data_IF_093819498086
#
_entry.id   IF_093819498086
#
_cell.length_a   1.000
_cell.length_b   1.000
_cell.length_c   1.000
_cell.angle_alpha   90.00
_cell.angle_beta   90.00
_cell.angle_gamma   90.00
#
_symmetry.space_group_name_H-M   'P 1'
#
loop_
_entity.id
_entity.type
_entity.pdbx_description
1 polymer ?
#
# COMPACT_ATOMS: atom_id res chain seq x y z
N UNK A 1 3.84 -23.10 -8.07
CA UNK A 1 3.43 -22.20 -8.05
C UNK A 1 4.45 -21.31 -8.00
N UNK A 2 4.91 -20.82 -6.66
CA UNK A 2 6.32 -20.11 -6.07
C UNK A 2 7.20 -20.53 -6.95
N UNK A 3 7.57 -21.52 -7.25
CA UNK A 3 9.11 -22.26 -7.84
C UNK A 3 8.87 -22.24 -9.41
N UNK A 4 7.49 -21.94 -9.89
CA UNK A 4 7.49 -21.64 -11.88
C UNK A 4 8.02 -19.98 -11.71
N UNK A 5 7.68 -19.30 -10.79
CA UNK A 5 8.08 -17.18 -10.59
C UNK A 5 9.38 -17.53 -10.56
N UNK A 6 9.94 -18.44 -9.57
CA UNK A 6 11.41 -18.20 -10.04
C UNK A 6 12.11 -18.74 -10.77
N UNK A 7 11.41 -19.46 -11.95
CA UNK A 7 12.25 -19.60 -13.19
C UNK A 7 11.94 -18.72 -14.28
N UNK A 8 10.62 -18.16 -13.91
CA UNK A 8 10.48 -16.83 -14.58
C UNK A 8 11.10 -15.39 -14.78
N UNK A 9 11.53 -15.43 -13.36
CA UNK A 9 12.53 -14.24 -13.27
C UNK A 9 14.45 -14.48 -13.54
N UNK A 10 14.73 -15.96 -14.43
CA UNK A 10 15.74 -16.27 -14.69
C UNK A 10 15.40 -15.87 -16.57
N UNK A 11 14.72 -16.22 -17.26
CA UNK A 11 14.55 -16.40 -18.72
C UNK A 11 14.44 -14.70 -18.99
N UNK A 12 15.45 -14.85 -20.59
CA UNK A 12 15.65 -13.69 -21.27
C UNK A 12 14.10 -12.70 -21.42
N UNK A 13 14.44 -11.82 -22.35
CA UNK A 13 13.60 -10.50 -22.65
C UNK A 13 12.48 -11.23 -23.35
N UNK A 14 12.17 -12.26 -23.60
CA UNK A 14 10.80 -13.30 -24.44
C UNK A 14 9.57 -13.51 -23.38
N UNK A 15 10.25 -13.72 -22.19
CA UNK A 15 8.87 -14.41 -21.31
C UNK A 15 8.68 -12.78 -20.02
N UNK A 16 9.15 -11.88 -20.42
CA UNK A 16 8.58 -10.88 -19.35
C UNK A 16 7.04 -10.22 -19.46
N UNK A 17 6.64 -10.19 -20.31
CA UNK A 17 4.86 -10.63 -20.69
C UNK A 17 4.76 -11.57 -19.65
N UNK A 18 5.02 -12.62 -20.00
CA UNK A 18 4.47 -14.41 -19.14
C UNK A 18 4.84 -13.93 -17.63
N UNK A 19 5.56 -13.39 -17.49
CA UNK A 19 6.42 -12.85 -16.07
C UNK A 19 5.07 -12.38 -15.50
N UNK A 20 5.30 -10.96 -15.68
CA UNK A 20 4.41 -10.36 -14.99
C UNK A 20 2.59 -10.76 -14.83
N UNK A 21 2.03 -11.63 -15.95
CA UNK A 21 0.93 -11.93 -16.11
C UNK A 21 0.74 -13.10 -15.18
N UNK A 22 1.41 -14.07 -15.06
CA UNK A 22 1.86 -14.96 -14.13
C UNK A 22 1.79 -14.39 -12.66
N UNK A 23 2.55 -13.64 -11.82
CA UNK A 23 2.56 -12.76 -11.04
C UNK A 23 1.16 -12.38 -10.49
N UNK A 24 0.89 -11.19 -11.71
CA UNK A 24 -0.75 -10.48 -10.91
C UNK A 24 -1.60 -11.54 -10.98
N UNK A 25 -1.84 -13.06 -11.73
CA UNK A 25 -2.53 -14.41 -11.52
C UNK A 25 -2.47 -14.51 -10.07
N UNK A 26 -0.94 -15.00 -9.58
CA UNK A 26 -0.64 -15.28 -8.22
C UNK A 26 -1.36 -14.41 -7.63
N UNK A 27 -0.87 -13.21 -7.37
CA UNK A 27 -1.35 -12.32 -6.33
C UNK A 27 -2.80 -12.08 -6.57
N UNK A 28 -3.56 -11.92 -7.18
CA UNK A 28 -5.02 -12.31 -7.38
C UNK A 28 -5.52 -13.20 -6.98
N UNK A 29 -5.07 -14.25 -6.92
CA UNK A 29 -5.40 -15.64 -6.42
C UNK A 29 -5.33 -15.83 -4.75
N UNK A 30 -3.98 -15.16 -4.63
CA UNK A 30 -3.68 -14.98 -2.90
C UNK A 30 -4.46 -13.99 -2.24
N UNK A 31 -4.88 -12.71 -2.99
CA UNK A 31 -5.67 -11.97 -2.13
C UNK A 31 -7.00 -12.56 -2.36
N UNK A 32 -7.79 -13.20 -2.81
CA UNK A 32 -8.99 -13.64 -3.02
C UNK A 32 -9.00 -14.53 -1.82
N UNK A 33 -7.82 -15.59 -1.57
CA UNK A 33 -8.19 -16.60 -0.52
C UNK A 33 -7.36 -15.88 0.67
N UNK A 34 -7.22 -14.39 0.57
CA UNK A 34 -6.64 -14.12 1.97
C UNK A 34 -5.56 -14.46 2.54
N UNK A 35 -4.31 -15.15 1.27
CA UNK A 35 -3.49 -15.80 1.48
C UNK A 35 -1.87 -14.42 1.44
N UNK A 36 -2.23 -13.67 2.73
CA UNK A 36 -1.14 -12.42 2.47
C UNK A 36 0.22 -12.97 2.73
N UNK A 37 0.59 -13.78 3.43
CA UNK A 37 2.08 -14.30 3.94
C UNK A 37 2.88 -14.71 2.16
N UNK A 38 1.66 -15.14 1.41
CA UNK A 38 2.45 -15.97 0.41
C UNK A 38 2.70 -15.07 -0.69
N UNK A 39 1.55 -13.68 -0.86
CA UNK A 39 1.55 -12.54 -1.86
C UNK A 39 2.53 -11.65 -1.18
N UNK A 40 3.03 -11.56 -0.19
CA UNK A 40 4.11 -10.74 0.28
C UNK A 40 5.62 -11.69 -0.22
N UNK A 41 5.57 -12.51 -0.15
CA UNK A 41 6.71 -13.36 -0.22
C UNK A 41 6.81 -13.67 -2.14
N UNK A 42 6.15 -13.75 -2.78
CA UNK A 42 5.86 -13.17 -3.85
C UNK A 42 6.44 -11.90 -4.62
N UNK A 43 6.25 -11.15 -3.91
CA UNK A 43 6.35 -9.50 -4.04
C UNK A 43 7.72 -9.14 -3.98
N UNK A 44 8.17 -9.91 -2.80
CA UNK A 44 9.79 -10.26 -2.12
C UNK A 44 10.91 -10.69 -3.56
N UNK A 45 10.18 -11.91 -3.99
CA UNK A 45 10.81 -12.25 -5.07
C UNK A 45 10.85 -11.70 -6.29
N UNK A 46 10.00 -10.38 -6.61
CA UNK A 46 9.82 -10.15 -7.95
C UNK A 46 11.44 -9.26 -8.01
N UNK A 47 11.52 -9.37 -9.12
CA UNK A 47 12.87 -8.03 -9.53
C UNK A 47 12.48 -6.83 -9.33
N UNK A 48 13.20 -5.77 -8.73
CA UNK A 48 13.19 -4.50 -9.03
C UNK A 48 12.91 -3.81 -10.10
N UNK A 49 13.27 -4.21 -11.16
CA UNK A 49 12.44 -3.62 -12.74
C UNK A 49 11.58 -5.00 -13.01
N UNK A 50 10.54 -4.88 -12.93
CA UNK A 50 9.29 -6.23 -13.59
C UNK A 50 8.41 -5.44 -14.92
N UNK A 51 8.13 -6.04 -15.69
CA UNK A 51 6.95 -5.87 -16.61
C UNK A 51 7.38 -4.21 -17.76
N UNK A 52 6.73 -3.19 -17.48
CA UNK A 52 7.03 -2.46 -18.41
C UNK A 52 8.66 -1.54 -18.23
N UNK A 53 9.43 -1.45 -16.88
CA UNK A 53 10.76 -1.18 -16.85
C UNK A 53 11.81 -1.46 -17.14
N UNK A 54 12.13 -2.84 -17.01
CA UNK A 54 12.29 -3.93 -17.73
C UNK A 54 12.35 -4.34 -19.22
N UNK A 55 11.00 -3.67 -19.43
CA UNK A 55 10.81 -3.99 -20.92
C UNK A 55 11.39 -2.74 -21.58
N UNK A 56 11.86 -1.03 -21.18
CA UNK A 56 12.07 0.10 -21.50
C UNK A 56 13.36 -0.18 -21.15
N UNK A 57 14.13 -0.48 -20.34
CA UNK A 57 15.94 -1.01 -19.94
C UNK A 57 16.40 -1.54 -21.03
N UNK A 58 15.48 -2.52 -22.26
CA UNK A 58 16.01 -3.20 -23.12
C UNK A 58 15.83 -3.24 -24.36
N UNK A 59 14.77 -2.30 -24.30
CA UNK A 59 14.23 -1.71 -25.77
C UNK A 59 14.21 -0.24 -25.78
N UNK A 60 15.19 0.72 -25.65
CA UNK A 60 14.44 2.45 -25.05
C UNK A 60 14.17 3.03 -26.12
N UNK A 61 14.34 2.53 -27.73
CA UNK A 61 13.45 3.53 -28.79
C UNK A 61 12.25 2.54 -29.15
N UNK A 62 11.79 1.71 -28.15
CA UNK A 62 10.48 1.16 -28.53
C UNK A 62 9.23 1.30 -27.50
N UNK A 63 7.92 1.81 -28.18
CA UNK A 63 7.17 2.15 -27.05
C UNK A 63 6.59 0.63 -26.42
N UNK A 64 6.54 0.81 -24.82
CA UNK A 64 6.23 -0.26 -24.31
C UNK A 64 4.67 -0.33 -24.59
N UNK A 65 4.41 -1.91 -25.16
CA UNK A 65 3.03 -2.06 -25.27
C UNK A 65 1.87 -1.89 -23.80
N UNK A 66 0.68 -1.13 -24.47
CA UNK A 66 -0.67 -0.98 -23.70
C UNK A 66 -0.54 -1.98 -22.68
N UNK A 67 -0.85 -3.16 -22.92
CA UNK A 67 -1.26 -4.17 -22.34
C UNK A 67 -0.04 -4.69 -21.12
N UNK A 68 1.41 -3.68 -21.50
CA UNK A 68 2.77 -4.31 -20.27
C UNK A 68 2.05 -3.16 -19.58
N UNK A 69 1.59 -1.75 -19.84
CA UNK A 69 1.32 -0.58 -18.89
C UNK A 69 0.39 -1.30 -17.85
N UNK A 70 -0.90 -1.97 -18.44
CA UNK A 70 -1.94 -2.43 -17.40
C UNK A 70 -1.11 -3.59 -16.59
N UNK A 71 -0.30 -4.31 -16.83
CA UNK A 71 -0.10 -5.71 -15.77
C UNK A 71 1.11 -5.33 -15.22
N UNK A 72 1.78 -3.91 -15.09
CA UNK A 72 2.82 -2.91 -14.40
C UNK A 72 1.74 -2.78 -13.65
N UNK A 73 0.45 -1.55 -14.07
CA UNK A 73 -0.53 -1.07 -12.98
C UNK A 73 -1.31 -2.24 -11.98
N UNK A 74 -1.41 -3.27 -12.28
CA UNK A 74 -1.82 -3.87 -12.07
C UNK A 74 -0.62 -4.79 -10.23
N UNK A 75 0.18 -5.09 -10.69
CA UNK A 75 1.26 -5.31 -10.15
C UNK A 75 1.70 -3.96 -9.09
N UNK A 76 1.78 -2.48 -9.59
CA UNK A 76 2.28 -1.65 -8.49
C UNK A 76 1.05 -1.26 -7.88
N UNK A 77 -0.33 -1.86 -7.85
CA UNK A 77 -1.81 -1.67 -6.66
C UNK A 77 -1.11 -2.72 -5.92
N UNK A 78 -0.81 -4.04 -5.70
CA UNK A 78 -0.71 -4.88 -4.83
C UNK A 78 0.14 -4.53 -4.42
N UNK A 79 1.86 -3.57 -4.63
CA UNK A 79 3.01 -3.31 -3.78
C UNK A 79 2.34 -2.30 -3.18
N UNK A 80 1.63 -0.92 -3.53
CA UNK A 80 1.03 0.22 -3.03
C UNK A 80 0.34 -0.26 -1.95
N UNK A 81 -0.94 -1.60 -1.84
CA UNK A 81 -1.28 -1.79 -0.76
C UNK A 81 -0.66 -2.88 0.29
N UNK A 82 0.57 -3.33 -0.04
CA UNK A 82 1.55 -3.79 1.28
C UNK A 82 2.61 -2.52 1.45
N UNK A 83 2.52 -2.06 0.75
CA UNK A 83 3.12 -0.09 1.48
C UNK A 83 2.71 0.62 2.50
N UNK A 84 1.08 0.19 2.07
CA UNK A 84 0.15 0.86 2.63
C UNK A 84 0.22 0.80 4.74
N UNK A 85 -0.04 -1.43 4.34
CA UNK A 85 0.09 -2.02 5.26
C UNK A 85 1.57 -1.73 6.67
N UNK A 86 2.05 -1.40 6.00
CA UNK A 86 3.48 -1.81 6.44
C UNK A 86 3.68 -0.67 7.02
N UNK A 87 4.04 0.66 6.35
CA UNK A 87 3.32 2.22 7.07
C UNK A 87 2.25 2.15 8.18
N UNK A 88 0.90 2.06 8.10
CA UNK A 88 -0.13 1.45 9.35
C UNK A 88 0.99 0.73 10.24
N UNK A 89 1.60 -0.32 10.15
CA UNK A 89 2.74 -1.16 11.31
C UNK A 89 3.52 -0.45 11.69
N UNK A 90 4.22 0.57 10.80
CA UNK A 90 5.12 1.22 11.29
C UNK A 90 4.44 2.20 12.56
N UNK A 91 3.62 2.96 12.52
CA UNK A 91 2.82 3.86 12.97
C UNK A 91 2.36 3.48 14.33
N UNK A 92 1.52 2.37 14.26
CA UNK A 92 1.15 1.55 15.35
C UNK A 92 2.29 1.04 16.01
N UNK A 93 3.38 0.36 16.14
CA UNK A 93 4.34 0.22 16.62
C UNK A 93 5.21 0.95 17.62
N UNK A 94 4.92 2.46 16.76
CA UNK A 94 5.22 3.75 17.44
C UNK A 94 4.11 4.08 18.48
N UNK A 95 3.03 3.51 18.19
CA UNK A 95 2.01 4.37 19.03
C UNK A 95 2.28 3.16 20.35
N UNK A 96 2.12 1.84 20.09
CA UNK A 96 1.83 1.06 20.81
C UNK A 96 3.08 0.09 22.10
N UNK A 97 4.60 0.35 21.00
CA UNK A 97 5.79 0.21 21.21
C UNK A 97 6.69 0.55 22.01
N UNK A 98 7.19 1.83 21.94
CA UNK A 98 7.90 3.10 22.27
C UNK A 98 7.14 3.69 23.59
N UNK A 99 7.47 3.58 24.42
CA UNK A 99 6.98 4.17 25.79
C UNK A 99 6.92 5.61 25.68
N UNK A 100 6.62 6.77 25.50
CA UNK A 100 6.65 7.87 25.75
C UNK A 100 7.53 7.95 26.56
N UNK A 101 8.96 9.33 26.73
CA UNK A 101 9.67 9.22 27.92
C UNK A 101 9.56 9.68 28.91
N UNK A 102 9.92 8.86 30.06
CA UNK A 102 9.10 9.80 31.63
C UNK A 102 9.95 10.92 31.37
N UNK A 103 9.25 11.28 31.76
CA UNK A 103 10.06 13.30 32.74
C UNK A 103 10.10 13.14 34.28
N UNK A 104 11.21 13.03 34.40
CA UNK A 104 11.74 13.06 35.90
C UNK A 104 10.89 13.50 36.77
N UNK A 105 10.27 12.90 38.07
CA UNK A 105 9.34 13.29 38.92
C UNK A 105 9.50 14.91 39.71
N UNK A 106 9.44 16.00 39.49
CA UNK A 106 8.79 17.32 40.28
C UNK A 106 9.74 16.83 41.96
N UNK A 107 10.70 17.26 42.19
CA UNK A 107 11.37 17.36 43.41
C UNK A 107 10.59 18.27 44.22
N UNK A 108 10.45 17.91 45.88
CA UNK A 108 9.52 18.30 46.38
C UNK A 108 10.81 19.74 46.84
N UNK A 109 10.10 20.75 47.48
CA UNK A 109 11.31 21.97 47.42
C UNK A 109 11.87 21.48 48.60
N UNK A 110 11.79 20.67 50.20
CA UNK A 110 12.64 20.34 50.84
C UNK A 110 13.87 19.35 50.51
N UNK A 111 13.43 18.48 49.46
CA UNK A 111 14.65 17.63 48.89
C UNK A 111 15.33 18.77 47.47
N UNK A 112 14.88 19.55 47.00
CA UNK A 112 15.59 20.83 46.19
C UNK A 112 16.33 21.33 47.24
N UNK A 113 15.80 22.03 48.09
CA UNK A 113 16.97 22.86 48.84
C UNK A 113 18.32 21.77 49.60
N UNK A 114 18.29 21.03 50.14
CA UNK A 114 19.04 19.44 50.26
C UNK A 114 19.78 19.23 49.11
N UNK A 115 19.88 19.49 48.01
CA UNK A 115 20.59 18.96 46.75
C UNK A 115 22.05 20.01 46.83
N UNK A 116 23.29 19.74 47.26
CA UNK A 116 24.07 20.50 46.39
C UNK A 116 24.02 21.11 45.26
N UNK A 117 25.10 22.26 44.73
CA UNK A 117 25.13 22.86 43.28
C UNK A 117 24.93 21.61 42.58
N UNK A 118 26.25 20.10 42.25
CA UNK A 118 26.48 19.33 41.25
C UNK A 118 24.80 19.03 40.39
N UNK A 119 24.51 18.37 41.61
CA UNK A 119 23.23 17.63 41.80
C UNK A 119 22.08 17.93 41.17
N UNK A 120 22.02 19.59 41.91
CA UNK A 120 20.49 20.61 41.35
C UNK A 120 20.99 20.18 39.77
N UNK A 121 22.24 20.72 39.02
CA UNK A 121 22.53 20.57 37.80
C UNK A 121 22.13 19.89 36.84
N UNK A 122 22.41 18.27 37.55
CA UNK A 122 22.55 17.00 37.13
C UNK A 122 20.83 16.88 36.97
N UNK A 123 20.54 17.64 37.96
CA UNK A 123 18.95 17.20 37.93
C UNK A 123 18.11 18.04 36.47
N UNK A 124 18.58 19.39 36.37
CA UNK A 124 18.08 20.33 35.63
C UNK A 124 18.49 19.87 33.70
N UNK A 125 19.65 19.19 33.66
CA UNK A 125 20.45 18.26 32.52
C UNK A 125 19.30 17.44 32.50
N UNK A 126 19.07 16.55 33.43
CA UNK A 126 18.14 15.28 33.33
C UNK A 126 16.71 15.78 32.91
N UNK A 127 15.94 16.25 33.51
CA UNK A 127 14.82 16.97 33.07
C UNK A 127 14.86 17.64 31.61
N UNK A 128 15.53 18.56 31.16
CA UNK A 128 15.99 19.00 30.02
C UNK A 128 15.90 17.81 28.73
N UNK A 129 17.11 17.02 29.13
CA UNK A 129 17.18 16.04 28.06
C UNK A 129 15.98 15.23 28.05
N UNK A 130 15.19 14.86 29.21
CA UNK A 130 13.82 13.73 29.18
C UNK A 130 12.73 14.67 28.06
N UNK A 131 12.50 16.02 28.60
CA UNK A 131 11.74 16.77 27.25
C UNK A 131 12.47 16.96 26.09
N UNK A 132 13.23 17.13 25.83
CA UNK A 132 13.66 17.05 24.63
C UNK A 132 13.46 15.38 23.73
N UNK A 133 13.57 14.72 24.25
CA UNK A 133 13.30 13.14 24.17
C UNK A 133 11.75 12.89 23.93
N UNK A 134 10.82 13.47 24.86
CA UNK A 134 9.62 13.60 24.79
C UNK A 134 9.12 14.13 23.56
N UNK A 135 10.09 15.34 23.59
CA UNK A 135 9.34 16.10 22.16
C UNK A 135 9.37 15.44 20.45
N UNK A 136 10.76 15.01 20.78
CA UNK A 136 11.26 14.00 19.61
C UNK A 136 10.34 12.78 19.61
N UNK A 137 9.81 12.05 20.46
CA UNK A 137 8.98 10.88 20.44
C UNK A 137 7.63 11.43 19.60
N UNK A 138 7.14 12.52 20.09
CA UNK A 138 5.46 12.79 19.66
C UNK A 138 5.72 13.36 17.89
N UNK A 139 7.09 14.08 17.76
CA UNK A 139 7.15 14.63 16.26
C UNK A 139 7.31 13.42 15.63
N UNK A 140 8.10 12.10 15.89
CA UNK A 140 8.15 10.75 15.44
C UNK A 140 6.78 10.12 15.29
N UNK A 141 6.07 10.19 16.17
CA UNK A 141 4.59 9.66 16.36
C UNK A 141 3.73 10.03 15.47
N UNK A 142 4.24 11.56 15.31
CA UNK A 142 3.22 12.44 14.01
C UNK A 142 3.50 12.19 12.45
N UNK A 143 4.74 11.87 12.15
CA UNK A 143 5.71 11.68 11.02
C UNK A 143 5.25 10.39 10.72
N UNK A 144 4.99 9.65 11.61
CA UNK A 144 4.73 8.32 11.00
C UNK A 144 3.16 7.95 10.91
N UNK A 145 2.09 8.82 11.66
CA UNK A 145 0.86 8.71 11.19
C UNK A 145 0.59 9.31 10.16
N UNK A 146 1.15 10.68 10.00
CA UNK A 146 0.97 11.53 8.58
C UNK A 146 1.39 10.59 7.47
N UNK A 147 2.38 9.88 7.31
CA UNK A 147 2.72 9.08 6.17
C UNK A 147 1.66 7.62 6.08
N UNK A 148 1.19 6.94 6.94
CA UNK A 148 0.58 6.24 7.25
C UNK A 148 -0.71 6.51 6.26
N UNK A 149 -1.53 7.65 7.00
CA UNK A 149 -2.68 8.43 6.48
C UNK A 149 -2.35 8.67 5.09
N UNK A 150 -1.12 9.41 4.59
CA UNK A 150 -1.06 9.85 3.00
C UNK A 150 -1.22 8.20 2.15
N UNK A 151 -0.33 7.18 2.49
CA UNK A 151 -0.54 6.46 1.42
C UNK A 151 -1.96 5.80 1.41
N UNK A 152 -2.81 5.71 2.65
CA UNK A 152 -4.21 4.56 2.87
C UNK A 152 -4.85 5.78 1.89
N UNK A 153 -5.24 7.12 2.23
CA UNK A 153 -5.66 8.00 1.24
C UNK A 153 -5.38 7.68 -0.42
N UNK A 154 -4.01 7.71 -0.54
CA UNK A 154 -3.70 8.12 -1.96
C UNK A 154 -4.61 6.82 -2.95
N UNK A 155 -4.59 5.68 -1.93
CA UNK A 155 -5.06 4.39 -2.45
C UNK A 155 -6.25 4.72 -2.85
N UNK A 156 -7.22 5.18 -1.71
CA UNK A 156 -8.49 5.25 -2.02
C UNK A 156 -9.12 6.43 -2.66
N UNK A 157 -8.01 7.42 -3.20
CA UNK A 157 -8.46 8.42 -3.80
C UNK A 157 -7.64 8.27 -5.55
N UNK A 158 -6.95 7.29 -5.46
CA UNK A 158 -6.60 6.82 -6.58
C UNK A 158 -7.35 7.70 -8.19
N UNK A 159 -7.11 8.33 -8.74
CA UNK A 159 -7.88 9.07 -9.83
C UNK A 159 -8.37 7.95 -10.90
N UNK A 160 -7.82 6.96 -10.94
CA UNK A 160 -8.44 5.76 -11.74
C UNK A 160 -9.50 4.58 -11.34
N UNK A 161 -8.94 4.69 -9.70
CA UNK A 161 -9.20 3.73 -8.71
C UNK A 161 -8.35 2.55 -8.32
N UNK A 162 -7.57 1.78 -7.07
CA UNK A 162 -7.08 1.04 -7.05
C UNK A 162 -7.68 -0.48 -7.84
N UNK A 163 -6.97 -1.05 -8.18
CA UNK A 163 -7.25 -2.54 -9.11
C UNK A 163 -8.34 -2.61 -10.26
N UNK A 164 -8.70 -0.97 -11.25
CA UNK A 164 -9.61 -1.22 -11.81
C UNK A 164 -9.01 -1.25 -12.86
N UNK A 165 -9.88 -2.53 -13.70
CA UNK A 165 -9.01 -2.82 -15.13
C UNK A 165 -9.83 -1.46 -16.20
N UNK A 166 -8.67 -1.11 -16.85
CA UNK A 166 -8.78 -0.58 -18.21
C UNK A 166 -9.69 -0.99 -19.08
N UNK A 167 -10.52 -0.06 -19.44
CA UNK A 167 -11.36 -0.48 -20.68
C UNK A 167 -10.62 -0.81 -21.93
N UNK A 168 -11.26 -2.40 -22.05
CA UNK A 168 -10.73 -2.15 -23.54
C UNK A 168 -10.85 -1.74 -24.47
N UNK A 169 -9.82 -0.96 -25.14
CA UNK A 169 -9.53 0.00 -26.44
C UNK A 169 -10.46 -1.46 -27.64
N UNK A 170 -11.08 -1.28 -28.10
CA UNK A 170 -11.44 -2.27 -29.52
C UNK A 170 -9.78 -1.52 -30.31
N UNK A 171 -9.31 -2.52 -30.10
CA UNK A 171 -7.94 -2.61 -31.48
C UNK A 171 -8.71 -3.19 -32.28
N UNK A 172 -9.24 -2.58 -33.00
CA UNK A 172 -9.83 -2.60 -34.37
C UNK A 172 -8.53 -2.48 -35.23
N UNK A 173 -7.31 -3.60 -34.99
CA UNK A 173 -5.94 -3.85 -36.07
C UNK A 173 -6.44 -4.93 -37.03
N UNK A 174 -6.15 -4.43 -38.19
CA UNK A 174 -6.71 -5.04 -39.23
C UNK A 174 -7.07 -6.51 -39.15
N UNK A 175 -8.27 -6.51 -39.51
CA UNK A 175 -9.03 -8.37 -39.55
C UNK A 175 -7.86 -9.19 -40.38
N UNK A 176 -7.20 -9.79 -39.78
CA UNK A 176 -6.71 -11.31 -40.12
C UNK A 176 -7.30 -11.82 -39.92
N UNK A 177 -8.06 -12.58 -40.36
CA UNK A 177 -9.01 -13.15 -41.35
C UNK A 177 -8.72 -15.36 -40.92
N UNK A 178 -8.38 -15.24 -39.50
CA UNK A 178 -8.05 -17.22 -39.24
C UNK A 178 -8.54 -17.29 -37.63
N UNK A 179 -9.92 -18.55 -37.98
CA UNK A 179 -10.20 -18.58 -36.31
C UNK A 179 -10.54 -17.76 -34.78
N UNK A 180 -10.62 -16.21 -35.67
CA UNK A 180 -10.79 -14.98 -34.00
C UNK A 180 -11.89 -15.01 -33.41
N UNK A 181 -12.81 -15.93 -33.53
CA UNK A 181 -14.07 -16.32 -33.13
C UNK A 181 -14.17 -17.05 -31.90
N UNK A 182 -13.28 -17.81 -31.35
CA UNK A 182 -13.11 -18.28 -30.13
C UNK A 182 -11.90 -17.59 -29.70
N UNK A 183 -11.24 -17.48 -30.01
CA UNK A 183 -9.63 -16.71 -28.84
C UNK A 183 -10.73 -15.13 -28.93
N UNK A 184 -10.97 -14.74 -29.38
CA UNK A 184 -11.84 -13.20 -29.18
C UNK A 184 -12.84 -13.38 -27.68
N UNK A 185 -13.81 -14.82 -27.77
CA UNK A 185 -14.47 -15.20 -26.39
C UNK A 185 -13.48 -15.52 -25.29
N UNK A 186 -12.40 -16.22 -25.51
CA UNK A 186 -11.74 -16.88 -24.47
C UNK A 186 -11.40 -15.82 -23.91
N UNK A 187 -10.46 -14.51 -24.36
CA UNK A 187 -10.07 -13.20 -23.57
C UNK A 187 -10.73 -12.56 -23.27
N UNK A 188 -12.17 -12.20 -23.91
CA UNK A 188 -13.18 -11.44 -23.30
C UNK A 188 -13.97 -12.38 -21.93
N UNK A 189 -13.71 -13.46 -21.81
CA UNK A 189 -14.06 -14.38 -20.63
C UNK A 189 -12.81 -13.80 -19.65
N UNK A 190 -11.62 -14.20 -19.69
CA UNK A 190 -10.61 -14.19 -19.11
C UNK A 190 -10.48 -12.71 -18.11
N UNK A 191 -10.61 -11.65 -19.37
CA UNK A 191 -10.80 -10.53 -18.59
C UNK A 191 -12.22 -10.30 -17.88
N UNK A 192 -13.50 -10.75 -18.35
CA UNK A 192 -14.58 -10.73 -17.17
C UNK A 192 -14.17 -11.23 -15.83
N UNK A 193 -13.62 -12.48 -15.96
CA UNK A 193 -12.83 -13.14 -14.70
C UNK A 193 -12.23 -12.28 -13.82
N UNK A 194 -11.29 -11.65 -14.69
CA UNK A 194 -9.90 -10.63 -13.87
C UNK A 194 -11.02 -9.20 -13.38
N UNK A 195 -11.88 -9.18 -14.10
CA UNK A 195 -12.93 -7.69 -13.75
C UNK A 195 -13.57 -8.09 -12.11
N UNK A 196 -14.24 -9.77 -12.48
CA UNK A 196 -14.67 -10.17 -11.13
C UNK A 196 -14.16 -10.23 -10.13
N UNK A 197 -12.89 -10.69 -9.90
CA UNK A 197 -11.81 -10.87 -9.25
C UNK A 197 -11.52 -9.40 -8.23
N UNK A 198 -11.04 -8.74 -9.16
CA UNK A 198 -11.04 -7.50 -8.95
C UNK A 198 -11.80 -6.52 -8.13
N UNK A 199 -13.53 -6.51 -8.28
CA UNK A 199 -14.32 -6.47 -7.58
C UNK A 199 -14.50 -7.07 -6.05
N UNK A 200 -13.81 -8.51 -5.92
CA UNK A 200 -13.75 -9.26 -4.86
C UNK A 200 -12.76 -8.46 -4.09
N UNK A 201 -11.89 -8.24 -4.13
CA UNK A 201 -10.78 -8.06 -3.89
C UNK A 201 -10.76 -6.77 -3.32
N UNK A 202 -11.09 -5.64 -4.37
CA UNK A 202 -11.22 -4.05 -4.03
C UNK A 202 -12.55 -4.08 -2.68
N UNK A 203 -13.59 -4.84 -2.72
CA UNK A 203 -15.00 -4.97 -1.67
C UNK A 203 -13.97 -5.44 -0.37
N UNK A 204 -13.33 -6.57 -0.12
CA UNK A 204 -12.63 -6.72 1.20
C UNK A 204 -11.17 -5.89 1.38
N UNK A 205 -10.50 -5.76 0.48
CA UNK A 205 -9.33 -4.61 0.77
C UNK A 205 -9.37 -3.12 1.50
N UNK A 206 -10.39 -2.60 0.34
CA UNK A 206 -10.81 -1.16 0.55
C UNK A 206 -10.86 -1.06 1.94
N UNK A 207 -12.14 -1.73 2.47
CA UNK A 207 -12.68 -2.04 3.19
C UNK A 207 -11.83 -1.42 4.76
N UNK A 208 -10.37 -2.65 4.57
CA UNK A 208 -9.73 -2.54 5.81
C UNK A 208 -8.78 -1.73 5.39
N UNK A 209 -8.86 -1.02 4.73
CA UNK A 209 -7.88 0.73 4.67
C UNK A 209 -8.79 1.44 5.11
N UNK A 210 -9.99 1.63 5.21
CA UNK A 210 -10.69 2.53 6.17
C UNK A 210 -10.79 2.35 7.21
N UNK A 211 -10.83 1.06 7.73
CA UNK A 211 -10.59 0.44 9.07
C UNK A 211 -9.82 0.86 9.74
N UNK A 212 -8.43 0.46 9.19
CA UNK A 212 -6.84 1.52 9.58
C UNK A 212 -7.53 3.14 9.36
N UNK A 213 -7.63 3.68 8.58
CA UNK A 213 -7.53 5.06 8.64
C UNK A 213 -8.48 5.71 9.95
N UNK A 214 -9.50 5.03 10.16
CA UNK A 214 -10.49 5.35 11.14
C UNK A 214 -10.17 4.73 12.52
N UNK A 215 -8.64 3.87 12.24
CA UNK A 215 -7.95 3.91 13.82
C UNK A 215 -6.65 4.58 14.04
N UNK A 216 -6.57 4.91 12.96
CA UNK A 216 -5.64 6.20 13.21
C UNK A 216 -5.74 6.86 13.66
N UNK A 217 -7.33 7.69 13.27
CA UNK A 217 -8.18 8.94 13.33
C UNK A 217 -8.20 9.28 14.96
N UNK A 218 -9.40 7.78 15.51
CA UNK A 218 -9.78 7.70 16.89
C UNK A 218 -8.76 7.46 17.73
N UNK A 219 -7.11 6.88 17.31
CA UNK A 219 -6.13 6.82 18.47
C UNK A 219 -5.06 7.89 18.13
N UNK A 220 -5.24 9.19 17.39
CA UNK A 220 -4.19 10.24 17.33
C UNK A 220 -5.41 11.48 18.01
N UNK A 221 -6.12 11.45 18.88
CA UNK A 221 -6.75 12.54 19.54
C UNK A 221 -7.26 13.58 18.12
N UNK A 222 -7.56 12.89 17.08
CA UNK A 222 -8.23 13.33 15.82
C UNK A 222 -9.44 12.74 15.42
N UNK A 223 -10.44 12.79 16.40
CA UNK A 223 -11.72 11.94 16.32
C UNK A 223 -12.54 12.26 14.73
N UNK A 224 -12.58 13.84 14.86
CA UNK A 224 -13.51 14.24 14.43
C UNK A 224 -13.05 14.45 12.73
N UNK A 225 -12.08 14.06 12.54
CA UNK A 225 -11.14 13.67 10.85
C UNK A 225 -11.87 12.25 10.51
N UNK A 226 -12.62 11.66 11.66
CA UNK A 226 -13.14 10.03 11.03
C UNK A 226 -14.74 10.80 10.15
N UNK A 227 -14.70 11.97 10.30
CA UNK A 227 -16.16 12.53 9.29
C UNK A 227 -15.39 12.62 7.93
N UNK A 228 -14.39 12.95 7.54
CA UNK A 228 -13.58 13.40 6.43
C UNK A 228 -13.98 11.56 5.63
N UNK A 229 -13.44 10.72 6.60
CA UNK A 229 -13.75 9.30 5.80
C UNK A 229 -15.12 9.37 4.95
N UNK A 230 -16.08 9.22 5.87
CA UNK A 230 -17.39 9.50 5.43
C UNK A 230 -17.65 10.22 4.77
N UNK A 231 -17.01 11.57 4.26
CA UNK A 231 -17.80 12.09 2.90
C UNK A 231 -16.51 11.40 1.68
N UNK A 232 -15.19 10.71 2.34
CA UNK A 232 -14.22 10.37 0.92
C UNK A 232 -15.75 8.96 0.73
N UNK A 233 -15.99 8.63 1.50
CA UNK A 233 -17.18 7.35 0.81
C UNK A 233 -17.97 7.83 -0.11
N UNK A 234 -18.76 9.09 0.04
CA UNK A 234 -19.58 9.11 -0.71
C UNK A 234 -19.38 10.46 -1.68
N UNK A 235 -18.16 10.86 -1.59
CA UNK A 235 -17.61 11.40 -2.94
C UNK A 235 -17.30 10.75 -4.42
N UNK A 236 -18.19 11.46 -5.24
CA UNK A 236 -18.42 10.79 -6.74
C UNK A 236 -17.20 10.47 -7.11
N UNK A 237 -16.22 10.87 -7.09
CA UNK A 237 -14.75 11.54 -7.65
C UNK A 237 -13.78 10.20 -7.76
N UNK A 238 -14.42 9.01 -6.34
CA UNK A 238 -13.67 7.97 -6.66
C UNK A 238 -14.54 6.72 -6.26
N UNK A 239 -15.97 7.26 -6.35
CA UNK A 239 -16.54 6.17 -6.43
C UNK A 239 -16.59 5.17 -5.78
N UNK A 240 -16.08 5.22 -4.22
CA UNK A 240 -16.22 4.05 -3.14
C UNK A 240 -17.36 3.56 -2.92
N UNK A 241 -18.39 4.33 -2.81
CA UNK A 241 -19.54 3.59 -2.44
C UNK A 241 -20.09 2.86 -3.39
N UNK A 242 -19.96 2.56 -4.70
CA UNK A 242 -20.04 1.27 -5.69
C UNK A 242 -19.32 0.43 -5.28
N UNK A 243 -18.26 0.17 -4.40
CA UNK A 243 -17.31 -0.45 -4.29
C UNK A 243 -18.46 -1.58 -2.94
N UNK A 244 -18.83 -0.79 -2.19
CA UNK A 244 -19.53 -1.37 -0.77
C UNK A 244 -21.04 -1.45 -0.70
N UNK A 245 -21.54 -0.86 -1.68
CA UNK A 245 -23.28 -0.54 -2.07
C UNK A 245 -24.00 -1.51 -3.29
N UNK A 246 -22.94 -2.27 -4.07
CA UNK A 246 -23.59 -2.89 -4.85
C UNK A 246 -22.97 -4.07 -5.02
#
# INVERSE_FOLDING_TARGET
MLRAWKWLTFCGTELIWDAIVEANYLLRKFFLHNRMDEAMELMRMAPESLGADYFQEKFPDVEVPIRLLDAKYEFECYQFYFEAINRYDEWQKQMEGDQAPEIPQKLSDERWARLDIRRRTEYEFSVKRAHDCLQKYYRLVELYKKRAVEILEDILKAPNGWLVASPLENNEGPEVNFNFLNFNKIVNFLVVERSHDFVEIRKNFLANLLELLINIHTRSDEPLKVLEIGQLLVDPTFYLYKVFFI
#
